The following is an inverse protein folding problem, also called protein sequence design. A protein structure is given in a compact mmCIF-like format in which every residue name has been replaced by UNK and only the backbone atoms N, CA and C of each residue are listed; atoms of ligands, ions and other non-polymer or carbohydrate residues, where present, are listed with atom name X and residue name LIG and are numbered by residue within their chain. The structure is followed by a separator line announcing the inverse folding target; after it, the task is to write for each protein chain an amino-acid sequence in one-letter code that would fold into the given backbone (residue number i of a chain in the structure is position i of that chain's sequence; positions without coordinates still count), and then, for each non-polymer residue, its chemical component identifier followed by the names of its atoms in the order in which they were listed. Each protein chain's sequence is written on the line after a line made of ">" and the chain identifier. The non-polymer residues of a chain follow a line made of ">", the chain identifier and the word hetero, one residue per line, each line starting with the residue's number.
data_IF_140669761704
#
_entry.id   IF_140669761704
#
_cell.length_a   1.000
_cell.length_b   1.000
_cell.length_c   1.000
_cell.angle_alpha   90.00
_cell.angle_beta   90.00
_cell.angle_gamma   90.00
#
_symmetry.space_group_name_H-M   'P 1'
#
loop_
_entity.id
_entity.type
_entity.pdbx_description
1 polymer ?
#
# COMPACT_ATOMS: atom_id res chain seq x y z
N UNK A 1 -2.17 -33.33 -15.04
CA UNK A 1 -3.23 -32.54 -15.36
C UNK A 1 -2.71 -32.40 -17.06
N UNK A 2 -4.20 -32.38 -18.18
CA UNK A 2 -3.51 -32.62 -19.71
C UNK A 2 -4.04 -30.73 -20.12
N UNK A 3 -3.06 -30.14 -19.99
CA UNK A 3 -2.49 -28.32 -20.38
C UNK A 3 -3.09 -28.69 -22.19
N UNK A 4 -3.11 -27.36 -22.83
CA UNK A 4 -3.21 -27.41 -24.13
C UNK A 4 -1.45 -27.13 -24.94
N UNK A 5 -0.45 -27.29 -24.18
CA UNK A 5 1.05 -27.40 -24.22
C UNK A 5 1.32 -29.12 -24.31
N UNK A 6 0.30 -30.02 -23.39
CA UNK A 6 0.75 -31.40 -22.87
C UNK A 6 0.42 -31.32 -21.44
N UNK A 7 0.69 -32.81 -21.40
CA UNK A 7 0.84 -33.39 -19.62
C UNK A 7 1.43 -32.53 -18.90
N UNK A 8 1.06 -32.17 -17.73
CA UNK A 8 1.77 -31.73 -16.71
C UNK A 8 1.73 -32.26 -15.35
N UNK A 9 2.93 -32.60 -14.94
CA UNK A 9 2.99 -33.56 -13.52
C UNK A 9 3.10 -32.08 -12.36
N UNK A 10 2.88 -32.42 -10.87
CA UNK A 10 2.62 -31.66 -10.47
C UNK A 10 3.44 -31.93 -8.92
N UNK A 11 4.04 -32.95 -8.87
CA UNK A 11 4.88 -33.47 -8.03
C UNK A 11 5.70 -32.63 -7.16
N UNK A 12 6.25 -31.74 -7.98
CA UNK A 12 7.37 -31.23 -7.37
C UNK A 12 6.96 -29.36 -7.36
N UNK A 13 6.02 -28.86 -7.69
CA UNK A 13 5.12 -27.46 -7.32
C UNK A 13 5.46 -27.33 -6.51
N UNK A 14 6.06 -25.58 -5.87
CA UNK A 14 5.81 -25.19 -4.81
C UNK A 14 4.48 -24.74 -4.54
N UNK A 15 3.43 -25.16 -3.03
CA UNK A 15 2.56 -24.38 -3.54
C UNK A 15 2.73 -23.79 -2.16
N UNK A 16 2.04 -22.44 -2.37
CA UNK A 16 2.01 -21.11 -0.74
C UNK A 16 0.49 -21.21 -0.89
N UNK A 17 0.12 -21.72 0.32
CA UNK A 17 -1.31 -20.90 1.10
C UNK A 17 -1.34 -19.64 1.88
N UNK A 18 -2.08 -19.19 1.67
CA UNK A 18 -2.21 -17.62 2.22
C UNK A 18 -3.59 -18.07 2.77
N UNK A 19 -4.08 -16.77 4.53
CA UNK A 19 -5.04 -16.81 4.83
C UNK A 19 -4.99 -16.00 6.16
N UNK A 20 -5.88 -15.82 6.47
CA UNK A 20 -6.23 -14.98 7.80
C UNK A 20 -6.45 -15.61 8.84
N UNK A 21 -7.36 -16.99 8.42
CA UNK A 21 -7.51 -17.78 9.27
C UNK A 21 -8.17 -17.30 10.69
N UNK A 22 -8.91 -15.99 10.82
CA UNK A 22 -9.95 -15.55 11.95
C UNK A 22 -10.82 -16.21 12.45
N UNK A 23 -11.57 -17.47 11.38
CA UNK A 23 -12.82 -17.92 12.04
C UNK A 23 -12.04 -19.73 12.14
N UNK A 24 -11.09 -20.19 11.33
CA UNK A 24 -11.06 -21.37 11.09
C UNK A 24 -9.35 -21.57 11.27
N UNK A 25 -8.56 -22.84 12.07
CA UNK A 25 -7.39 -22.86 12.24
C UNK A 25 -6.76 -23.53 11.31
N UNK A 26 -5.38 -23.15 10.78
CA UNK A 26 -4.67 -24.96 9.92
C UNK A 26 -5.14 -26.24 10.05
N UNK A 27 -5.38 -26.77 11.48
CA UNK A 27 -6.01 -27.85 12.38
C UNK A 27 -6.97 -28.45 11.58
N UNK A 28 -8.08 -27.08 11.37
CA UNK A 28 -9.55 -27.84 10.79
C UNK A 28 -9.22 -28.26 9.13
N UNK A 29 -8.53 -27.88 8.30
CA UNK A 29 -7.91 -27.94 7.64
C UNK A 29 -7.92 -30.27 7.04
N UNK A 30 -8.78 -30.28 5.89
CA UNK A 30 -8.24 -31.99 5.91
C UNK A 30 -6.90 -32.42 6.28
N UNK A 31 -6.81 -33.52 6.71
CA UNK A 31 -5.76 -34.23 7.04
C UNK A 31 -4.40 -34.42 5.78
N UNK A 32 -4.94 -34.52 5.03
CA UNK A 32 -4.02 -34.75 3.49
C UNK A 32 -3.54 -33.51 3.25
N UNK A 33 -4.24 -32.25 3.13
CA UNK A 33 -3.44 -30.95 3.16
C UNK A 33 -3.02 -30.61 4.49
N UNK A 34 -3.13 -31.17 5.54
CA UNK A 34 -2.03 -30.66 6.39
C UNK A 34 -0.84 -31.30 6.58
N UNK A 35 -0.76 -32.77 6.03
CA UNK A 35 0.24 -33.46 5.60
C UNK A 35 1.01 -32.45 4.44
N UNK A 36 0.36 -32.29 3.70
CA UNK A 36 0.99 -31.38 2.25
C UNK A 36 1.72 -29.72 2.68
N UNK A 37 0.99 -29.11 3.51
CA UNK A 37 1.80 -28.03 4.58
C UNK A 37 2.98 -28.52 5.46
N UNK A 38 3.93 -28.63 5.40
CA UNK A 38 5.08 -29.21 6.60
C UNK A 38 5.49 -27.76 7.46
N UNK A 39 5.83 -26.76 6.40
CA UNK A 39 6.35 -25.74 6.57
C UNK A 39 4.93 -24.36 6.90
N UNK A 40 5.07 -23.66 8.32
CA UNK A 40 4.11 -22.67 8.85
C UNK A 40 4.54 -21.86 8.95
N UNK A 41 4.41 -20.56 8.71
CA UNK A 41 5.01 -19.36 9.14
C UNK A 41 3.32 -18.53 9.63
N UNK A 42 3.65 -17.10 10.59
CA UNK A 42 2.82 -16.21 10.67
C UNK A 42 3.57 -15.27 10.85
N UNK A 43 2.58 -14.27 10.08
CA UNK A 43 3.01 -12.90 9.56
C UNK A 43 2.90 -12.26 10.98
N UNK A 44 3.27 -11.16 11.52
CA UNK A 44 3.09 -9.99 12.17
C UNK A 44 2.31 -8.85 11.79
N UNK A 45 1.58 -8.27 12.49
CA UNK A 45 0.47 -7.16 12.16
C UNK A 45 1.51 -6.08 11.68
N UNK A 46 1.34 -5.18 10.81
CA UNK A 46 2.31 -4.11 10.46
C UNK A 46 2.38 -2.85 11.58
N UNK A 47 3.15 -2.37 11.61
CA UNK A 47 2.95 -0.69 12.53
C UNK A 47 3.04 -0.10 11.76
N UNK A 48 2.98 1.59 12.46
CA UNK A 48 2.83 2.51 11.72
C UNK A 48 4.96 2.51 10.76
N UNK A 49 5.84 2.33 11.94
CA UNK A 49 6.49 2.37 11.28
C UNK A 49 7.60 1.78 10.32
N UNK A 50 6.38 0.47 10.24
CA UNK A 50 6.51 -0.60 8.96
C UNK A 50 5.99 0.07 7.88
N UNK A 51 5.15 0.97 7.52
CA UNK A 51 4.44 2.08 6.89
C UNK A 51 5.77 2.89 6.29
N UNK A 52 6.24 3.36 7.28
CA UNK A 52 7.27 4.44 7.08
C UNK A 52 8.38 3.40 6.07
N UNK A 53 8.73 2.66 6.47
CA UNK A 53 9.77 1.63 5.56
C UNK A 53 9.26 1.31 4.28
N UNK A 54 7.95 0.79 4.73
CA UNK A 54 7.22 0.45 2.92
C UNK A 54 7.31 1.92 2.00
N UNK A 55 7.24 2.73 2.31
CA UNK A 55 7.19 4.27 1.66
C UNK A 55 8.65 4.28 1.05
N UNK A 56 9.81 3.96 1.93
CA UNK A 56 11.00 4.25 1.76
C UNK A 56 11.89 3.42 1.40
N UNK A 57 11.97 1.98 1.98
CA UNK A 57 12.65 0.70 1.84
C UNK A 57 13.09 0.34 0.81
N UNK A 58 11.87 -0.12 -0.28
CA UNK A 58 11.70 -1.39 -1.33
C UNK A 58 11.98 -0.43 -2.44
N UNK A 59 12.69 -0.90 -3.18
CA UNK A 59 13.10 -0.46 -4.34
C UNK A 59 12.55 0.44 -5.43
N UNK A 60 11.12 -0.03 -5.85
CA UNK A 60 10.00 0.38 -6.62
C UNK A 60 8.88 0.72 -5.19
N UNK A 61 9.10 1.34 -3.86
CA UNK A 61 8.02 2.13 -2.91
C UNK A 61 7.47 2.98 -3.99
N UNK A 62 6.06 2.95 -3.44
CA UNK A 62 5.00 3.85 -3.85
C UNK A 62 5.41 5.18 -4.03
N UNK A 63 6.37 6.18 -2.86
CA UNK A 63 6.76 7.36 -3.18
C UNK A 63 7.78 7.56 -4.28
N UNK A 64 8.70 6.73 -4.45
CA UNK A 64 9.96 6.25 -6.00
C UNK A 64 8.88 6.18 -7.06
N UNK A 65 7.94 5.43 -7.10
CA UNK A 65 6.80 5.47 -8.04
C UNK A 65 6.31 6.80 -8.61
N UNK A 66 5.73 7.37 -7.64
CA UNK A 66 4.92 8.78 -7.95
C UNK A 66 6.01 9.58 -8.45
N UNK A 67 7.33 9.58 -7.69
CA UNK A 67 8.30 10.52 -7.87
C UNK A 67 8.95 9.82 -9.52
N UNK A 68 8.85 9.20 -10.10
CA UNK A 68 9.17 8.78 -11.19
C UNK A 68 7.95 8.85 -12.38
N UNK A 69 6.41 8.46 -11.45
CA UNK A 69 5.54 8.71 -12.83
C UNK A 69 5.33 10.33 -12.98
N UNK A 70 5.39 11.60 -12.58
CA UNK A 70 5.11 12.87 -12.33
C UNK A 70 6.23 13.57 -12.84
N UNK A 71 7.43 13.01 -12.89
CA UNK A 71 8.85 13.08 -13.56
C UNK A 71 8.77 13.12 -14.95
N UNK A 72 7.84 12.10 -15.80
CA UNK A 72 7.60 12.34 -17.06
C UNK A 72 6.87 13.29 -17.48
N UNK A 73 5.88 14.64 -16.09
CA UNK A 73 5.38 15.43 -16.81
C UNK A 73 6.28 16.62 -16.43
N UNK A 74 7.42 16.87 -16.26
CA UNK A 74 8.19 17.49 -15.81
C UNK A 74 8.18 18.08 -14.13
N UNK A 75 7.31 17.46 -13.61
CA UNK A 75 6.99 17.51 -12.05
C UNK A 75 8.37 16.88 -11.31
N UNK A 76 9.01 17.58 -10.92
CA UNK A 76 10.31 17.16 -9.61
C UNK A 76 9.58 17.31 -7.88
N UNK A 77 8.62 15.89 -8.17
CA UNK A 77 8.44 15.55 -6.43
C UNK A 77 9.69 15.48 -5.57
N UNK A 78 9.59 15.67 -4.53
CA UNK A 78 10.19 14.94 -2.94
C UNK A 78 9.39 14.95 -2.00
N UNK A 79 9.78 14.02 -1.14
CA UNK A 79 9.08 13.47 -0.03
C UNK A 79 10.03 13.95 0.73
N UNK A 80 9.23 14.95 1.99
CA UNK A 80 10.49 14.55 3.08
C UNK A 80 10.01 13.53 4.41
N UNK A 81 10.63 13.57 5.35
CA UNK A 81 10.61 12.76 6.53
C UNK A 81 9.64 12.82 7.19
N UNK A 82 9.49 14.14 7.33
CA UNK A 82 8.02 14.49 8.10
C UNK A 82 6.48 14.42 7.17
N UNK A 83 6.90 14.36 6.12
CA UNK A 83 5.84 14.01 5.08
C UNK A 83 5.44 12.59 4.74
N UNK A 84 6.29 11.56 4.97
CA UNK A 84 6.46 10.36 4.73
C UNK A 84 5.61 9.82 6.31
N UNK A 85 6.37 9.79 7.37
CA UNK A 85 5.58 10.24 9.02
C UNK A 85 4.26 10.21 8.76
N UNK A 86 3.54 11.72 8.22
CA UNK A 86 2.15 11.98 8.34
C UNK A 86 1.45 11.04 7.56
N UNK A 87 1.88 10.73 6.52
CA UNK A 87 1.13 9.42 5.07
C UNK A 87 1.25 8.21 6.26
N UNK A 88 2.36 7.24 6.75
CA UNK A 88 2.28 6.95 7.76
C UNK A 88 1.29 6.66 8.68
N UNK A 89 1.65 7.90 9.48
CA UNK A 89 0.42 8.00 10.43
C UNK A 89 -0.90 7.81 10.15
N UNK A 90 -1.27 8.37 9.27
CA UNK A 90 -2.69 8.88 8.89
C UNK A 90 -3.28 7.62 7.99
N UNK A 91 -2.59 6.63 7.66
CA UNK A 91 -2.78 5.43 7.03
C UNK A 91 -2.85 4.41 7.98
N UNK A 92 -2.07 4.25 9.05
CA UNK A 92 -2.49 3.19 10.44
C UNK A 92 -3.66 4.22 11.37
N UNK A 93 -3.96 5.19 11.54
CA UNK A 93 -4.77 5.04 12.10
C UNK A 93 -6.38 5.30 11.52
N UNK A 94 -6.62 5.15 10.02
CA UNK A 94 -7.50 4.93 9.28
C UNK A 94 -7.83 3.62 9.34
N UNK A 95 -6.52 2.76 9.23
CA UNK A 95 -6.97 1.25 9.97
C UNK A 95 -7.31 0.98 11.07
N UNK A 96 -6.91 1.67 12.41
CA UNK A 96 -7.25 1.27 13.25
C UNK A 96 -9.25 1.73 13.45
N UNK A 97 -9.31 3.23 12.91
CA UNK A 97 -10.64 3.59 13.04
C UNK A 97 -12.04 2.84 12.09
N UNK A 98 -11.24 2.14 10.83
CA UNK A 98 -11.77 1.46 9.94
C UNK A 98 -11.92 0.14 9.81
N UNK A 99 -11.95 -0.50 8.61
CA UNK A 99 -11.54 -1.49 8.48
C UNK A 99 -10.11 -1.85 7.95
N UNK A 100 -9.08 -2.61 8.97
CA UNK A 100 -8.00 -2.50 8.62
C UNK A 100 -7.70 -3.48 7.27
N UNK A 101 -6.64 -2.58 6.12
CA UNK A 101 -6.29 -3.67 4.82
C UNK A 101 -5.40 -3.25 4.90
N UNK A 102 -4.38 -3.53 6.07
CA UNK A 102 -2.73 -3.53 6.00
C UNK A 102 -2.15 -2.37 4.76
N UNK A 103 -1.07 -2.47 4.60
CA UNK A 103 -0.10 -1.67 3.74
C UNK A 103 -0.55 -1.12 2.82
N UNK A 104 -2.53 -1.70 1.97
CA UNK A 104 -3.33 -1.56 0.68
C UNK A 104 -3.28 -0.18 1.25
N UNK A 105 -3.65 0.49 2.15
CA UNK A 105 -4.61 1.88 2.92
C UNK A 105 -2.91 2.83 2.06
N UNK A 106 -2.01 2.90 1.70
CA UNK A 106 -0.98 3.78 1.70
C UNK A 106 -0.76 3.76 0.31
N UNK A 107 -1.72 3.47 -0.51
CA UNK A 107 -2.56 3.44 -2.32
C UNK A 107 -3.24 4.48 -2.19
N UNK A 108 -4.71 4.64 -1.34
CA UNK A 108 -5.67 5.50 -1.40
C UNK A 108 -5.44 6.51 -1.03
N UNK A 109 -4.27 6.76 -0.15
CA UNK A 109 -3.92 7.96 0.66
C UNK A 109 -2.88 8.47 -0.38
N UNK A 110 -2.33 8.21 -1.09
CA UNK A 110 -1.15 8.33 -1.36
C UNK A 110 -1.92 9.03 -3.12
N UNK A 111 -2.96 8.42 -3.64
CA UNK A 111 -3.65 8.94 -4.80
C UNK A 111 -4.36 10.24 -4.53
N UNK A 112 -5.15 9.72 -3.44
CA UNK A 112 -5.69 11.32 -2.93
C UNK A 112 -5.03 12.25 -2.70
N UNK A 113 -3.59 12.15 -2.16
CA UNK A 113 -2.44 13.26 -1.46
C UNK A 113 -2.24 13.84 -2.98
N UNK A 114 -1.93 13.42 -4.03
CA UNK A 114 -1.22 13.53 -5.28
C UNK A 114 -2.60 14.00 -6.45
N UNK A 115 -3.62 13.73 -6.28
CA UNK A 115 -4.72 14.29 -7.23
C UNK A 115 -4.50 15.58 -7.95
N UNK A 116 -4.76 16.60 -7.21
CA UNK A 116 -4.41 17.99 -7.66
C UNK A 116 -3.11 18.26 -8.39
N UNK A 117 -2.11 17.33 -7.88
CA UNK A 117 -0.68 17.98 -8.75
C UNK A 117 -0.72 17.05 -9.60
N UNK A 118 -1.13 15.62 -9.83
CA UNK A 118 -1.14 14.61 -10.96
C UNK A 118 -1.92 15.70 -12.39
N UNK A 119 -3.22 16.11 -11.61
CA UNK A 119 -4.18 16.69 -12.68
C UNK A 119 -3.47 18.64 -12.89
N UNK A 120 -3.19 19.12 -12.25
CA UNK A 120 -2.87 20.78 -12.66
C UNK A 120 -1.26 20.66 -12.68
N UNK A 121 -0.43 19.39 -12.34
CA UNK A 121 0.75 19.68 -12.14
C UNK A 121 1.65 20.02 -13.66
N UNK A 122 1.02 19.27 -15.03
CA UNK A 122 1.38 19.48 -16.33
C UNK A 122 1.08 21.25 -16.86
N UNK A 123 0.20 21.82 -16.16
CA UNK A 123 0.08 22.94 -16.85
C UNK A 123 0.57 24.25 -15.85
N UNK A 124 1.21 23.77 -14.94
CA UNK A 124 2.10 24.50 -14.11
C UNK A 124 3.64 25.19 -14.11
N UNK A 125 3.89 26.67 -14.57
CA UNK A 125 4.97 27.25 -14.64
C UNK A 125 6.15 26.38 -13.83
N UNK A 126 7.28 26.70 -15.52
CA UNK A 126 8.28 26.19 -14.37
C UNK A 126 9.11 26.39 -13.23
N UNK A 127 8.69 27.11 -12.54
CA UNK A 127 9.28 27.81 -11.72
C UNK A 127 8.68 26.85 -10.34
N UNK A 128 7.62 26.58 -10.06
CA UNK A 128 6.82 25.68 -9.76
C UNK A 128 6.44 24.38 -9.74
N UNK A 129 7.43 23.56 -10.14
CA UNK A 129 7.13 22.30 -10.91
C UNK A 129 7.83 21.36 -9.67
N UNK A 130 8.71 22.25 -9.01
CA UNK A 130 9.52 21.53 -7.94
C UNK A 130 8.25 21.31 -6.74
N UNK A 131 7.72 19.95 -6.54
CA UNK A 131 6.68 20.13 -5.32
C UNK A 131 7.47 19.25 -4.03
N UNK A 132 7.33 19.95 -3.44
CA UNK A 132 7.97 19.38 -1.78
C UNK A 132 6.83 18.43 -1.04
N UNK A 133 6.76 17.54 -0.54
CA UNK A 133 4.97 16.72 0.31
C UNK A 133 6.05 16.61 1.95
N UNK A 134 5.80 17.86 2.44
CA UNK A 134 5.73 17.89 3.90
C UNK A 134 4.79 17.54 4.64
N UNK A 135 5.29 17.27 6.09
CA UNK A 135 3.95 17.26 6.85
C UNK A 135 2.92 17.98 6.89
N UNK A 136 2.89 19.15 6.81
CA UNK A 136 1.93 20.02 6.31
C UNK A 136 0.99 20.14 5.22
N UNK A 137 2.09 19.78 4.01
CA UNK A 137 1.28 19.64 2.85
C UNK A 137 0.13 18.41 2.80
N UNK A 138 0.68 17.65 3.35
CA UNK A 138 -0.06 16.02 4.28
C UNK A 138 -1.40 16.69 4.61
N UNK A 139 -1.37 16.88 5.91
CA UNK A 139 -2.25 17.60 6.70
C UNK A 139 -3.03 18.32 5.68
N UNK A 140 -3.10 19.50 5.35
CA UNK A 140 -4.00 20.43 4.69
C UNK A 140 -4.66 19.79 3.48
N UNK A 141 -4.08 18.34 2.68
CA UNK A 141 -5.11 18.14 1.48
C UNK A 141 -5.49 17.21 2.44
N UNK A 142 -5.27 16.26 3.79
CA UNK A 142 -5.83 15.15 3.38
C UNK A 142 -7.01 15.89 4.86
N UNK A 143 -6.56 16.54 5.82
CA UNK A 143 -7.58 17.04 7.04
C UNK A 143 -9.21 16.70 6.33
N UNK A 144 -9.47 17.38 5.63
CA UNK A 144 -10.93 17.08 5.41
C UNK A 144 -11.67 15.94 5.19
N UNK A 145 -10.73 14.81 4.59
CA UNK A 145 -11.33 13.48 4.45
C UNK A 145 -11.34 12.58 5.70
N UNK A 146 -9.92 13.05 6.52
CA UNK A 146 -9.69 12.52 8.03
C UNK A 146 -10.87 12.62 8.89
N UNK A 147 -11.86 14.05 8.73
CA UNK A 147 -13.01 14.46 9.54
C UNK A 147 -14.05 13.52 9.78
N UNK A 148 -14.36 13.19 8.35
CA UNK A 148 -15.82 12.74 7.81
C UNK A 148 -15.57 11.11 7.80
N UNK A 149 -16.60 10.71 8.79
CA UNK A 149 -16.24 9.14 8.86
C UNK A 149 -17.06 8.65 7.68
N UNK A 150 -18.06 9.04 7.02
CA UNK A 150 -18.91 8.58 5.68
C UNK A 150 -17.64 8.76 4.64
N UNK A 151 -17.25 9.63 4.44
CA UNK A 151 -16.33 10.52 3.20
C UNK A 151 -14.87 9.28 3.58
N UNK A 152 -14.24 9.10 4.67
CA UNK A 152 -13.01 7.91 4.52
C UNK A 152 -13.53 6.81 4.24
N UNK A 153 -14.79 5.96 4.56
CA UNK A 153 -15.18 4.49 3.53
C UNK A 153 -15.42 4.28 2.55
N UNK A 154 -15.55 5.35 1.59
CA UNK A 154 -15.82 5.50 0.53
C UNK A 154 -14.83 5.90 -0.54
N UNK A 155 -14.39 6.95 0.03
CA UNK A 155 -12.81 7.56 -0.62
C UNK A 155 -11.36 6.83 -0.53
N UNK A 156 -11.16 6.43 0.55
CA UNK A 156 -10.06 5.64 1.42
C UNK A 156 -9.92 4.66 1.96
#
# INVERSE_FOLDING_TARGET
>A
MNTKIGPVKTDHILFIAAGAFHMTKPSDLIPELQGRFPIRVELEKLSREDFEKILTAPRSSLTRQYEALLFTDGIQLEFSSDGIQEIARIAYDMNEKHENIGARRLNTILERLLEEVSFEGPDLPENQKNIKIDGKYVMDRLQGVIQDKDLSQYIL
#
